data_IF_799837432606
#
_entry.id   IF_799837432606
#
_cell.length_a   1.000
_cell.length_b   1.000
_cell.length_c   1.000
_cell.angle_alpha   90.00
_cell.angle_beta   90.00
_cell.angle_gamma   90.00
#
_symmetry.space_group_name_H-M   'P 1'
#
loop_
_entity.id
_entity.type
_entity.pdbx_description
1 polymer ?
#
# COMPACT_ATOMS: atom_id res chain seq x y z
N UNK A 1 -22.74 -1.08 28.12
CA UNK A 1 -23.24 -0.13 27.36
C UNK A 1 -22.16 0.08 26.07
N UNK A 2 -23.03 -0.67 25.16
CA UNK A 2 -22.14 -0.21 23.74
C UNK A 2 -22.13 0.97 23.21
N UNK A 3 -20.60 1.83 23.52
CA UNK A 3 -20.52 2.39 22.85
C UNK A 3 -20.17 2.88 20.78
N UNK A 4 -21.48 3.23 20.38
CA UNK A 4 -21.54 3.75 19.00
C UNK A 4 -20.40 4.36 18.73
N UNK A 5 -19.15 3.75 17.85
CA UNK A 5 -19.01 4.14 17.15
C UNK A 5 -19.48 5.03 15.71
N UNK A 6 -19.87 6.15 16.19
CA UNK A 6 -20.00 6.88 15.07
C UNK A 6 -18.92 7.49 13.78
N UNK A 7 -19.27 6.34 12.48
CA UNK A 7 -18.24 6.69 11.77
C UNK A 7 -18.49 8.20 11.51
N UNK A 8 -17.08 8.96 11.54
CA UNK A 8 -16.55 10.20 11.29
C UNK A 8 -16.52 10.49 9.62
N UNK A 9 -17.82 10.72 9.16
CA UNK A 9 -18.15 11.20 7.72
C UNK A 9 -17.10 12.57 7.85
N UNK A 10 -16.65 12.45 6.88
CA UNK A 10 -15.38 13.78 6.44
C UNK A 10 -16.07 13.98 5.25
N UNK A 11 -16.30 15.14 5.30
CA UNK A 11 -16.95 15.85 4.01
C UNK A 11 -15.72 15.84 2.80
N UNK A 12 -15.82 15.02 1.53
CA UNK A 12 -14.97 14.96 0.31
C UNK A 12 -15.32 16.62 -0.52
N UNK A 13 -14.03 17.37 -0.71
CA UNK A 13 -14.42 18.84 -1.16
C UNK A 13 -14.57 18.52 -2.47
N UNK A 14 -15.20 19.18 -3.18
CA UNK A 14 -15.79 19.36 -4.46
C UNK A 14 -14.77 20.34 -5.27
N UNK A 15 -14.14 19.84 -6.18
CA UNK A 15 -13.64 20.97 -7.26
C UNK A 15 -13.94 21.34 -8.65
N UNK A 16 -14.71 22.49 -9.17
CA UNK A 16 -15.06 22.94 -10.33
C UNK A 16 -13.56 23.09 -11.38
N UNK A 17 -13.63 22.38 -12.17
CA UNK A 17 -13.02 22.62 -13.11
C UNK A 17 -14.14 23.56 -14.41
N UNK A 18 -13.69 24.60 -14.95
CA UNK A 18 -13.97 25.33 -16.54
C UNK A 18 -13.62 24.64 -17.58
N UNK A 19 -14.13 23.89 -18.58
CA UNK A 19 -13.51 23.62 -19.78
C UNK A 19 -14.30 24.33 -21.06
N UNK A 20 -13.54 24.25 -21.99
CA UNK A 20 -14.67 25.09 -23.09
C UNK A 20 -16.11 24.02 -23.74
N UNK A 21 -16.12 23.22 -22.77
CA UNK A 21 -17.39 22.83 -22.87
C UNK A 21 -18.48 22.80 -21.27
N UNK A 22 -18.20 23.95 -20.60
CA UNK A 22 -18.73 24.36 -19.64
C UNK A 22 -18.17 23.68 -18.42
N UNK A 23 -18.82 23.79 -17.14
CA UNK A 23 -18.15 23.64 -15.91
C UNK A 23 -18.48 22.33 -15.61
N UNK A 24 -17.70 21.68 -15.15
CA UNK A 24 -17.74 20.21 -14.81
C UNK A 24 -17.01 19.99 -13.28
N UNK A 25 -17.76 19.62 -12.71
CA UNK A 25 -17.47 19.36 -10.70
C UNK A 25 -17.34 17.70 -10.48
N UNK A 26 -15.97 17.67 -9.44
CA UNK A 26 -15.52 16.36 -9.28
C UNK A 26 -15.89 16.55 -7.72
N UNK A 27 -15.35 15.37 -7.21
CA UNK A 27 -14.62 15.49 -5.82
C UNK A 27 -13.33 15.22 -6.46
N UNK A 28 -12.91 15.46 -5.11
CA UNK A 28 -11.20 15.62 -4.98
C UNK A 28 -10.32 14.23 -5.72
N UNK A 29 -10.98 13.31 -5.26
CA UNK A 29 -10.32 11.96 -5.25
C UNK A 29 -10.63 11.32 -6.74
N UNK A 30 -11.85 11.47 -7.35
CA UNK A 30 -12.12 11.78 -8.63
C UNK A 30 -11.73 12.31 -9.61
N UNK A 31 -10.72 13.69 -9.40
CA UNK A 31 -10.40 14.12 -10.22
C UNK A 31 -8.50 13.91 -9.90
N UNK A 32 -8.36 13.60 -8.62
CA UNK A 32 -6.62 13.29 -8.61
C UNK A 32 -6.35 11.48 -9.77
N UNK A 33 -7.96 10.82 -9.60
CA UNK A 33 -7.69 9.75 -10.56
C UNK A 33 -7.60 10.24 -12.03
N UNK A 34 -7.99 11.16 -12.51
CA UNK A 34 -8.19 11.46 -13.77
C UNK A 34 -6.41 12.14 -14.40
N UNK A 35 -5.69 12.53 -13.09
CA UNK A 35 -4.26 12.65 -13.07
C UNK A 35 -3.04 11.31 -12.72
N UNK A 36 -4.03 10.32 -12.59
CA UNK A 36 -3.69 8.93 -12.72
C UNK A 36 -3.10 8.79 -11.17
N UNK A 37 -3.63 9.34 -10.49
CA UNK A 37 -2.74 9.74 -8.81
C UNK A 37 -4.16 8.62 -7.89
N UNK A 38 -3.52 7.22 -7.26
CA UNK A 38 -4.24 6.65 -6.60
C UNK A 38 -3.75 7.04 -5.38
N UNK A 39 -5.10 7.00 -4.08
CA UNK A 39 -4.43 7.07 -2.71
C UNK A 39 -5.08 6.06 -1.52
N UNK A 40 -3.66 4.91 -1.44
CA UNK A 40 -3.91 4.57 -0.34
C UNK A 40 -4.08 5.09 1.20
N UNK A 41 -5.24 5.75 1.37
CA UNK A 41 -5.30 6.48 2.67
C UNK A 41 -6.00 5.81 4.32
N UNK A 42 -5.02 5.20 5.11
CA UNK A 42 -5.71 4.87 6.59
C UNK A 42 -5.42 3.21 6.03
N UNK A 43 -6.44 2.22 6.78
CA UNK A 43 -5.81 0.84 7.20
C UNK A 43 -6.51 0.24 5.60
N UNK A 44 -5.79 -1.14 5.81
CA UNK A 44 -6.08 -1.82 4.46
C UNK A 44 -6.94 -2.64 4.93
N UNK A 45 -8.19 -2.96 3.83
CA UNK A 45 -9.48 -3.23 4.25
C UNK A 45 -9.99 -4.27 3.01
N UNK A 46 -11.02 -4.69 3.09
CA UNK A 46 -11.46 -5.56 1.87
C UNK A 46 -11.96 -4.56 1.06
N UNK A 47 -12.88 -3.39 1.34
CA UNK A 47 -13.55 -2.27 0.69
C UNK A 47 -12.36 -1.48 0.51
N UNK A 48 -11.22 -1.04 1.35
CA UNK A 48 -10.21 -0.05 0.51
C UNK A 48 -9.29 -0.67 -0.40
N UNK A 49 -9.47 -1.66 -0.53
CA UNK A 49 -8.33 -2.72 -1.32
C UNK A 49 -9.26 -3.12 -3.00
N UNK A 50 -10.67 -3.57 -2.74
CA UNK A 50 -11.29 -3.41 -3.85
C UNK A 50 -11.59 -1.97 -4.90
N UNK A 51 -11.77 -0.64 -3.83
CA UNK A 51 -11.27 0.44 -4.41
C UNK A 51 -10.40 0.66 -5.41
N UNK A 52 -8.88 0.55 -4.93
CA UNK A 52 -7.83 0.29 -5.38
C UNK A 52 -7.27 -0.32 -6.62
N UNK A 53 -8.18 -1.92 -5.86
CA UNK A 53 -8.38 -2.55 -7.42
C UNK A 53 -9.03 -2.18 -8.21
N UNK A 54 -10.17 -1.76 -8.47
CA UNK A 54 -10.94 -0.95 -9.46
C UNK A 54 -10.42 0.26 -9.76
N UNK A 55 -9.89 1.19 -9.73
CA UNK A 55 -8.94 2.01 -9.75
C UNK A 55 -7.51 2.04 -10.97
N UNK A 56 -7.30 0.96 -10.66
CA UNK A 56 -5.84 0.68 -11.34
C UNK A 56 -6.72 -0.32 -12.00
N UNK A 57 -7.28 -0.99 -12.71
CA UNK A 57 -8.09 -1.37 -13.47
C UNK A 57 -8.70 -0.45 -14.66
N UNK A 58 -9.12 0.33 -13.85
CA UNK A 58 -9.67 1.25 -14.94
C UNK A 58 -8.64 2.44 -15.51
N UNK A 59 -7.47 2.44 -14.82
CA UNK A 59 -6.33 3.49 -15.16
C UNK A 59 -5.60 2.85 -16.31
N UNK A 60 -5.66 1.51 -15.86
CA UNK A 60 -5.26 0.23 -17.41
C UNK A 60 -5.98 0.52 -18.38
N UNK A 61 -7.11 0.67 -18.47
CA UNK A 61 -7.97 0.34 -19.70
C UNK A 61 -8.01 1.93 -20.26
N UNK A 62 -7.72 2.90 -19.56
CA UNK A 62 -7.19 4.54 -20.02
C UNK A 62 -6.14 4.44 -21.25
N UNK A 63 -5.11 3.92 -20.47
CA UNK A 63 -4.00 3.55 -21.27
C UNK A 63 -2.98 2.92 -20.55
N UNK A 64 -2.41 1.69 -20.88
CA UNK A 64 -1.82 1.09 -20.63
C UNK A 64 -0.39 0.82 -20.46
N UNK A 65 0.42 2.02 -21.22
CA UNK A 65 1.38 2.73 -20.82
C UNK A 65 2.38 3.50 -19.55
N UNK A 66 0.91 4.44 -19.36
CA UNK A 66 1.27 5.59 -18.45
C UNK A 66 1.28 5.17 -17.30
N UNK A 67 2.47 5.85 -16.51
CA UNK A 67 2.52 5.18 -14.92
C UNK A 67 1.21 5.97 -14.22
N UNK A 68 1.08 5.34 -13.16
CA UNK A 68 0.19 5.18 -12.14
C UNK A 68 0.95 6.02 -10.80
N UNK A 69 0.60 6.53 -10.04
CA UNK A 69 1.21 7.38 -9.10
C UNK A 69 0.20 6.49 -8.16
N UNK A 70 0.79 5.99 -7.12
CA UNK A 70 0.12 5.65 -5.82
C UNK A 70 1.09 6.42 -4.67
N UNK A 71 0.57 6.88 -3.91
CA UNK A 71 -0.23 7.68 -2.53
C UNK A 71 0.09 6.93 -1.47
N UNK A 72 0.63 6.47 -0.60
CA UNK A 72 1.01 5.42 0.40
C UNK A 72 0.67 5.90 1.90
N UNK A 73 0.14 6.24 2.75
CA UNK A 73 -0.22 6.91 3.69
C UNK A 73 -1.09 5.74 4.34
N UNK A 74 -0.84 4.65 5.05
CA UNK A 74 -1.32 3.50 5.68
C UNK A 74 -0.08 3.10 7.13
N UNK A 75 -1.26 2.49 7.84
CA UNK A 75 -0.73 1.24 9.16
C UNK A 75 -0.35 0.25 8.87
N UNK A 76 -1.18 -0.10 7.56
CA UNK A 76 -1.08 -1.47 6.79
C UNK A 76 -2.36 -2.04 7.48
N UNK A 77 -2.92 -3.24 7.88
CA UNK A 77 -4.26 -3.97 7.77
C UNK A 77 -4.16 -5.55 7.28
N UNK A 78 -5.05 -5.73 6.00
CA UNK A 78 -5.61 -7.13 6.10
C UNK A 78 -4.49 -8.00 5.05
N UNK A 79 -3.95 -9.11 5.27
CA UNK A 79 -2.82 -9.55 4.46
C UNK A 79 -3.47 -9.73 3.28
N UNK A 80 -5.09 -10.44 3.20
CA UNK A 80 -5.52 -10.73 1.82
C UNK A 80 -6.16 -10.20 1.02
N UNK A 81 -6.51 -8.89 1.75
CA UNK A 81 -6.89 -7.55 0.89
C UNK A 81 -5.51 -6.86 0.19
N UNK A 82 -4.29 -6.26 1.13
CA UNK A 82 -2.94 -5.96 0.49
C UNK A 82 -2.34 -7.30 -0.59
N UNK A 83 -2.79 -8.39 -0.35
CA UNK A 83 -2.32 -9.12 -1.82
C UNK A 83 -3.06 -8.96 -2.59
N UNK A 84 -4.18 -8.73 -2.63
CA UNK A 84 -5.44 -8.48 -3.67
C UNK A 84 -4.87 -7.04 -4.66
N UNK A 85 -4.36 -6.08 -3.62
CA UNK A 85 -3.66 -5.09 -4.61
C UNK A 85 -2.14 -5.19 -5.12
N UNK A 86 -1.18 -6.04 -4.43
CA UNK A 86 -0.17 -6.27 -4.38
C UNK A 86 -0.20 -6.82 -6.16
N UNK A 87 -1.17 -7.88 -5.98
CA UNK A 87 -1.02 -9.26 -7.09
C UNK A 87 -1.82 -8.50 -8.81
N UNK A 88 -2.66 -7.02 -8.02
CA UNK A 88 -3.37 -6.19 -9.06
C UNK A 88 -2.34 -5.30 -9.96
N UNK A 89 -1.18 -4.58 -9.08
CA UNK A 89 -0.03 -4.06 -9.22
C UNK A 89 0.90 -4.47 -10.40
N UNK A 90 1.12 -5.78 -9.90
CA UNK A 90 2.11 -6.82 -11.16
C UNK A 90 1.82 -7.57 -11.58
N UNK A 91 0.23 -7.58 -11.97
CA UNK A 91 -0.96 -7.78 -13.45
C UNK A 91 -0.73 -6.68 -14.29
N UNK A 92 -1.28 -5.70 -13.83
CA UNK A 92 -1.34 -4.22 -14.56
C UNK A 92 -0.19 -4.18 -15.97
N UNK A 93 -0.50 -3.68 -16.52
CA UNK A 93 1.05 -3.52 -17.80
C UNK A 93 1.17 -2.00 -17.38
N UNK A 94 0.44 -1.16 -16.93
CA UNK A 94 0.77 -0.24 -16.14
C UNK A 94 2.07 -0.31 -15.49
N UNK A 95 3.18 0.77 -15.35
CA UNK A 95 4.49 0.87 -14.54
C UNK A 95 3.57 1.41 -12.84
N UNK A 96 3.64 0.58 -12.13
CA UNK A 96 3.26 1.68 -10.72
C UNK A 96 4.14 2.36 -9.97
N UNK A 97 4.03 4.08 -9.94
CA UNK A 97 5.01 4.12 -8.61
C UNK A 97 4.88 4.59 -7.93
N UNK A 98 5.28 4.20 -6.40
CA UNK A 98 5.20 4.23 -5.38
C UNK A 98 5.70 5.62 -4.29
N UNK A 99 4.39 6.11 -3.61
CA UNK A 99 4.86 7.19 -3.04
C UNK A 99 4.39 7.34 -1.19
N UNK A 100 5.57 6.98 -0.49
CA UNK A 100 4.84 6.83 0.84
C UNK A 100 4.98 8.42 1.42
N UNK A 101 3.79 8.55 2.10
CA UNK A 101 3.53 10.54 2.96
C UNK A 101 3.05 9.95 4.09
N UNK A 102 4.15 10.70 4.95
CA UNK A 102 3.41 9.88 6.44
C UNK A 102 4.03 8.82 6.78
N UNK A 103 3.39 7.90 6.48
CA UNK A 103 3.45 6.51 6.75
C UNK A 103 3.30 5.30 6.29
N UNK A 104 4.15 4.37 5.85
CA UNK A 104 3.72 2.82 4.95
C UNK A 104 4.36 1.74 6.13
N UNK A 105 3.15 0.98 6.84
CA UNK A 105 3.74 0.22 7.76
C UNK A 105 2.79 -1.32 7.57
N UNK A 106 3.82 -2.34 7.90
CA UNK A 106 3.34 -3.72 7.52
C UNK A 106 2.77 -4.34 6.15
N UNK A 107 1.73 -4.66 5.85
CA UNK A 107 1.35 -4.22 4.22
C UNK A 107 1.21 -3.04 3.66
N UNK A 108 1.20 -1.57 4.43
CA UNK A 108 1.48 -0.55 3.53
C UNK A 108 3.12 -0.94 2.96
N UNK A 109 4.10 -1.13 4.03
CA UNK A 109 5.06 -1.26 3.30
C UNK A 109 5.96 -2.23 2.11
N UNK A 110 4.83 -3.27 2.29
CA UNK A 110 4.91 -4.52 1.35
C UNK A 110 4.26 -3.64 0.08
N UNK A 111 2.94 -3.13 0.27
CA UNK A 111 2.57 -2.21 -1.32
C UNK A 111 3.89 -0.72 -2.04
N UNK A 112 4.53 -0.46 -0.53
CA UNK A 112 5.36 0.65 -1.15
C UNK A 112 6.08 0.13 -2.12
N UNK A 113 6.82 -1.42 -1.48
CA UNK A 113 8.00 -2.31 -2.14
C UNK A 113 7.55 -2.53 -3.21
N UNK A 114 6.47 -2.61 -3.31
CA UNK A 114 5.62 -3.45 -4.53
C UNK A 114 5.74 -2.75 -6.11
N UNK A 115 6.19 -1.06 -5.99
CA UNK A 115 6.23 -0.49 -6.59
C UNK A 115 7.51 -0.88 -7.97
N UNK A 116 7.12 -0.53 -9.26
CA UNK A 116 8.11 -0.24 -10.24
C UNK A 116 9.29 0.00 -9.91
N UNK A 117 10.43 -0.73 -10.18
CA UNK A 117 11.65 -0.57 -10.00
C UNK A 117 12.10 0.81 -10.27
N UNK A 118 12.55 1.42 -9.66
CA UNK A 118 13.09 3.02 -9.72
C UNK A 118 12.24 4.01 -9.63
N UNK A 119 11.24 3.58 -8.83
CA UNK A 119 9.31 4.23 -9.18
C UNK A 119 9.31 3.89 -7.87
N UNK A 120 10.28 3.85 -6.88
CA UNK A 120 9.67 3.80 -5.08
C UNK A 120 9.94 4.48 -4.37
N UNK A 121 9.09 5.50 -3.78
CA UNK A 121 9.67 6.90 -3.10
C UNK A 121 9.20 6.81 -1.73
N UNK A 122 9.70 8.01 -1.03
CA UNK A 122 9.20 8.28 0.25
C UNK A 122 9.55 9.74 0.21
N UNK A 123 8.74 10.35 1.15
CA UNK A 123 8.71 11.79 1.78
C UNK A 123 9.99 11.83 2.95
N UNK A 124 10.70 13.02 3.15
CA UNK A 124 11.72 12.96 4.18
C UNK A 124 11.31 12.65 5.56
N UNK A 125 10.27 13.08 5.60
CA UNK A 125 9.89 12.52 6.93
C UNK A 125 8.96 11.46 7.20
N UNK A 126 8.74 10.57 6.27
CA UNK A 126 8.26 9.30 6.39
C UNK A 126 8.80 8.59 7.25
N UNK A 127 8.01 7.83 7.53
CA UNK A 127 8.32 6.44 8.40
C UNK A 127 7.72 4.92 7.88
N UNK A 128 8.69 4.09 7.68
CA UNK A 128 8.74 2.74 6.98
C UNK A 128 8.21 2.03 8.04
N UNK A 129 7.92 0.86 8.13
CA UNK A 129 8.05 -0.14 9.15
C UNK A 129 7.70 -1.85 8.63
N UNK A 130 8.47 -2.50 8.71
CA UNK A 130 8.26 -3.99 8.13
C UNK A 130 8.03 -4.78 9.56
N UNK A 131 7.56 -5.92 9.33
CA UNK A 131 6.94 -6.75 10.30
C UNK A 131 6.33 -8.25 9.93
N UNK A 132 6.46 -9.32 10.24
CA UNK A 132 5.80 -10.31 10.50
C UNK A 132 3.74 -10.45 10.44
N UNK A 133 3.45 -11.02 9.78
CA UNK A 133 1.53 -10.88 10.11
C UNK A 133 1.04 -11.15 11.44
N UNK A 134 0.55 -10.49 11.83
CA UNK A 134 -0.30 -10.56 13.47
C UNK A 134 -1.71 -11.69 12.71
N UNK A 135 -1.52 -12.09 13.95
CA UNK A 135 -2.86 -13.36 13.56
C UNK A 135 -3.14 -14.34 14.76
N UNK A 136 -4.47 -14.58 14.92
CA UNK A 136 -4.81 -15.73 16.50
C UNK A 136 -6.09 -16.24 15.62
N UNK A 137 -5.85 -17.56 16.43
CA UNK A 137 -7.24 -18.86 16.48
C UNK A 137 -7.58 -18.88 18.09
N UNK A 138 -8.68 -18.97 17.82
CA UNK A 138 -9.84 -19.88 18.89
C UNK A 138 -10.14 -20.73 18.38
N UNK A 139 -10.98 -21.95 18.94
CA UNK A 139 -11.39 -22.75 18.97
C UNK A 139 -10.60 -24.35 19.23
N UNK A 140 -11.53 -25.07 18.75
CA UNK A 140 -10.69 -26.60 18.72
C UNK A 140 -9.25 -26.80 18.11
N UNK A 141 -8.34 -27.52 18.67
CA UNK A 141 -7.27 -27.81 18.40
C UNK A 141 -6.79 -27.97 16.85
N UNK A 142 -7.58 -28.33 16.65
CA UNK A 142 -7.42 -28.61 14.48
C UNK A 142 -7.67 -27.69 13.92
N UNK A 143 -8.58 -26.59 14.62
CA UNK A 143 -8.80 -25.30 13.50
C UNK A 143 -7.89 -24.25 14.28
N UNK A 144 -7.43 -24.61 15.30
CA UNK A 144 -6.17 -23.64 15.74
C UNK A 144 -4.97 -23.81 14.71
N UNK A 145 -4.55 -25.19 14.78
CA UNK A 145 -3.33 -25.71 13.84
C UNK A 145 -3.32 -25.52 12.63
N UNK A 146 -4.86 -25.53 12.01
CA UNK A 146 -4.76 -25.13 10.09
C UNK A 146 -4.75 -23.46 10.14
N UNK A 147 -4.97 -22.71 11.20
CA UNK A 147 -5.03 -21.03 11.33
C UNK A 147 -3.74 -20.91 11.64
N UNK A 148 -3.02 -21.69 12.54
CA UNK A 148 -1.55 -21.16 12.39
C UNK A 148 -0.62 -21.86 11.10
N UNK A 149 -0.86 -23.14 10.51
CA UNK A 149 -0.42 -22.90 9.42
C UNK A 149 -0.36 -22.08 8.23
N UNK A 150 -1.47 -21.41 8.62
CA UNK A 150 -1.86 -20.37 7.41
C UNK A 150 -1.39 -19.00 7.55
N UNK A 151 -1.49 -18.61 8.64
CA UNK A 151 -0.58 -17.94 9.20
C UNK A 151 0.97 -17.52 8.80
N UNK A 152 1.46 -18.73 9.02
CA UNK A 152 2.58 -19.39 8.82
C UNK A 152 3.37 -18.87 7.20
N UNK A 153 2.33 -19.85 6.36
CA UNK A 153 2.66 -19.81 4.65
C UNK A 153 1.91 -18.09 4.82
N UNK A 154 1.33 -17.46 4.86
CA UNK A 154 1.32 -15.75 4.32
C UNK A 154 2.11 -14.96 5.63
N UNK A 155 2.96 -15.40 6.63
CA UNK A 155 4.66 -14.72 7.04
C UNK A 155 5.80 -15.14 5.99
N UNK A 156 5.79 -16.48 5.27
CA UNK A 156 6.73 -17.10 4.45
C UNK A 156 6.54 -15.76 3.35
N UNK A 157 5.02 -16.03 2.62
CA UNK A 157 5.10 -15.44 1.68
C UNK A 157 5.02 -13.48 1.16
N UNK A 158 5.01 -12.68 2.25
CA UNK A 158 5.65 -11.56 2.74
C UNK A 158 6.78 -11.64 2.80
N UNK A 159 7.94 -12.37 3.17
CA UNK A 159 9.16 -12.24 3.31
C UNK A 159 9.70 -12.43 2.00
N UNK A 160 9.30 -12.95 1.37
CA UNK A 160 9.80 -13.69 0.03
C UNK A 160 9.46 -12.37 -0.97
N UNK A 161 7.86 -11.65 -0.94
CA UNK A 161 7.68 -10.88 -1.51
C UNK A 161 8.93 -9.29 -1.26
N UNK A 162 8.91 -9.15 -0.19
CA UNK A 162 9.91 -8.29 0.24
C UNK A 162 11.56 -8.41 0.21
N UNK A 163 11.95 -9.81 0.22
CA UNK A 163 13.24 -10.19 -0.34
C UNK A 163 13.25 -10.02 -1.83
N UNK A 164 12.36 -10.23 -2.61
CA UNK A 164 12.36 -10.11 -3.55
C UNK A 164 12.50 -8.77 -4.99
N UNK A 165 11.59 -7.68 -3.91
CA UNK A 165 11.74 -6.58 -4.22
C UNK A 165 12.83 -5.68 -3.88
N UNK A 166 13.40 -6.01 -2.07
CA UNK A 166 14.42 -5.08 -1.47
C UNK A 166 15.80 -5.62 -1.83
N UNK A 167 15.80 -6.93 -2.42
CA UNK A 167 17.23 -7.70 -2.72
C UNK A 167 17.86 -8.02 -1.70
N UNK A 168 17.61 -7.82 -0.36
CA UNK A 168 17.83 -8.20 0.18
C UNK A 168 17.85 -9.69 0.57
N UNK A 169 18.43 -10.69 1.20
CA UNK A 169 18.41 -12.56 1.17
C UNK A 169 16.73 -12.59 2.14
N UNK A 170 16.73 -13.84 1.53
CA UNK A 170 15.68 -13.69 2.17
C UNK A 170 15.49 -14.07 4.35
N UNK A 171 16.85 -14.87 4.51
CA UNK A 171 16.96 -15.44 5.82
C UNK A 171 17.14 -13.62 6.53
N UNK A 172 18.18 -12.83 5.73
CA UNK A 172 17.57 -11.43 6.55
C UNK A 172 16.87 -10.51 6.77
N UNK A 173 15.34 -10.64 5.76
CA UNK A 173 14.59 -10.19 5.56
C UNK A 173 13.65 -11.00 7.22
N UNK A 174 13.26 -12.41 7.25
CA UNK A 174 13.16 -13.32 7.79
C UNK A 174 13.50 -12.92 8.99
N UNK A 175 14.82 -12.64 9.50
CA UNK A 175 15.48 -11.79 11.07
C UNK A 175 14.53 -10.42 11.13
N UNK A 176 14.76 -9.64 10.24
CA UNK A 176 14.65 -8.03 10.37
C UNK A 176 12.56 -8.12 10.57
N UNK A 177 12.18 -8.88 10.13
CA UNK A 177 10.36 -8.73 10.08
C UNK A 177 9.86 -9.47 11.36
N UNK A 178 11.01 -10.20 12.11
CA UNK A 178 10.66 -10.93 13.64
C UNK A 178 9.64 -9.97 14.60
N UNK A 179 10.05 -8.87 14.48
CA UNK A 179 9.50 -7.73 14.93
C UNK A 179 9.18 -6.47 14.91
N UNK A 180 8.66 -5.41 14.81
CA UNK A 180 8.60 -4.15 14.49
C UNK A 180 9.84 -3.81 13.73
N UNK A 181 9.89 -3.62 12.69
CA UNK A 181 11.43 -2.73 12.12
C UNK A 181 11.08 -1.11 11.77
N UNK A 182 11.61 -0.33 12.07
CA UNK A 182 11.25 0.68 12.01
C UNK A 182 12.60 1.50 11.02
N UNK A 183 12.46 2.46 9.64
CA UNK A 183 12.88 3.11 9.32
C UNK A 183 12.66 4.48 8.69
N UNK A 184 13.14 5.33 8.65
CA UNK A 184 13.42 6.47 8.42
C UNK A 184 12.92 6.33 6.79
N UNK A 185 13.27 7.23 5.45
CA UNK A 185 12.96 7.08 4.31
C UNK A 185 14.59 6.75 3.63
N UNK A 186 15.83 7.32 4.16
CA UNK A 186 16.88 7.03 3.78
C UNK A 186 17.29 5.45 4.57
N UNK A 187 16.78 5.14 5.46
CA UNK A 187 16.99 3.69 5.58
C UNK A 187 16.40 2.66 4.91
N UNK A 188 15.35 2.93 4.55
CA UNK A 188 14.44 2.51 3.71
C UNK A 188 14.76 2.48 2.41
N UNK A 189 15.78 3.43 2.02
CA UNK A 189 16.25 3.27 0.59
C UNK A 189 17.50 2.54 0.66
N UNK A 190 18.21 2.36 1.63
CA UNK A 190 19.33 1.77 1.95
C UNK A 190 19.33 0.23 1.94
N UNK A 191 17.65 -0.07 2.55
CA UNK A 191 17.48 -1.55 2.55
C UNK A 191 16.84 -2.17 1.34
N UNK A 192 16.52 -1.08 0.38
CA UNK A 192 15.85 -1.57 -0.82
C UNK A 192 14.51 -1.65 -1.02
N UNK A 193 13.99 -1.04 0.14
CA UNK A 193 11.91 -1.11 0.20
C UNK A 193 11.38 -0.21 -0.84
N UNK A 194 12.40 1.12 -1.00
CA UNK A 194 12.11 2.15 -1.81
C UNK A 194 13.26 2.75 -2.99
N UNK A 195 13.11 3.11 -3.64
CA UNK A 195 14.21 3.61 -4.78
C UNK A 195 15.26 5.00 -4.44
N UNK A 196 14.23 6.14 -3.77
CA UNK A 196 15.26 7.30 -3.21
C UNK A 196 14.18 7.98 -2.62
N UNK A 197 14.68 9.03 -2.02
CA UNK A 197 13.98 9.76 -0.98
C UNK A 197 13.37 11.21 -2.02
N UNK A 198 12.47 11.74 -1.94
CA UNK A 198 12.20 12.90 -2.86
C UNK A 198 12.56 14.37 -2.14
N UNK A 199 13.22 15.04 -2.49
CA UNK A 199 13.85 16.08 -2.02
C UNK A 199 13.00 17.29 -2.09
N UNK A 200 12.82 18.26 -1.16
CA UNK A 200 11.53 19.24 -1.35
C UNK A 200 12.20 19.83 -2.23
N UNK A 201 11.17 20.54 -3.23
CA UNK A 201 11.52 21.38 -4.00
C UNK A 201 11.86 22.99 -2.95
N UNK A 202 13.49 23.55 -3.27
CA UNK A 202 13.22 24.82 -2.47
C UNK A 202 12.94 25.78 -3.23
#
# INVERSE_FOLDING_TARGET
MKKSTGAKSYLIPMVVEQTSRGERSYDIYSRLLQDRIVLLGGEVTDESANLIVAQLLFLQSQDAKKTISMYINSPGGSVTAGLAIYDTMQFISCPVATYCIGQAASMGAVLLTAGAKGKRFALPNARIMIHQPWGGAEGKASDIEITAREIIRLKERLNRILAGHSGKSYEDVVKDTDRDYFMSAEEAAAYGLIDSVVAPKK
#
